data_IF_753137474493
#
_entry.id   IF_753137474493
#
_cell.length_a   1.000
_cell.length_b   1.000
_cell.length_c   1.000
_cell.angle_alpha   90.00
_cell.angle_beta   90.00
_cell.angle_gamma   90.00
#
_symmetry.space_group_name_H-M   'P 1'
#
loop_
_entity.id
_entity.type
_entity.pdbx_description
1 polymer ?
#
# COMPACT_ATOMS: atom_id res chain seq x y z
N UNK A 1 -16.17 -4.63 2.39
CA UNK A 1 -15.68 -3.95 1.22
C UNK A 1 -14.33 -5.00 0.93
N UNK A 2 -14.13 -5.58 -0.05
CA UNK A 2 -12.93 -5.70 -0.44
C UNK A 2 -11.66 -4.74 -1.69
N UNK A 3 -10.60 -4.42 -0.81
CA UNK A 3 -9.82 -3.72 -1.37
C UNK A 3 -8.56 -4.33 -2.22
N UNK A 4 -8.37 -4.38 -3.01
CA UNK A 4 -7.13 -5.60 -3.86
C UNK A 4 -8.38 -6.87 -4.24
N UNK A 5 -9.61 -6.92 -5.14
CA UNK A 5 -10.45 -7.84 -5.75
C UNK A 5 -9.93 -8.68 -6.03
N UNK A 6 -8.98 -8.21 -7.73
CA UNK A 6 -8.41 -8.94 -8.73
C UNK A 6 -9.73 -9.84 -9.50
N UNK A 7 -9.52 -10.94 -9.19
CA UNK A 7 -10.67 -12.14 -10.41
C UNK A 7 -11.95 -12.04 -9.32
N UNK A 8 -12.28 -11.38 -7.93
CA UNK A 8 -13.26 -11.14 -7.38
C UNK A 8 -13.57 -12.82 -6.91
N UNK A 9 -12.74 -13.34 -6.70
CA UNK A 9 -13.14 -15.05 -6.13
C UNK A 9 -13.21 -14.76 -4.48
N UNK A 10 -12.61 -14.26 -3.60
CA UNK A 10 -12.79 -13.70 -2.49
C UNK A 10 -14.26 -12.75 -2.31
N UNK A 11 -14.31 -11.69 -3.40
CA UNK A 11 -15.65 -11.31 -3.34
C UNK A 11 -16.88 -11.68 -3.53
N UNK A 12 -16.86 -13.09 -3.88
CA UNK A 12 -18.19 -13.77 -4.64
C UNK A 12 -18.34 -14.29 -3.20
N UNK A 13 -17.04 -15.07 -2.28
CA UNK A 13 -17.25 -15.49 -1.29
C UNK A 13 -18.03 -14.73 -0.48
N UNK A 14 -17.87 -13.84 -0.05
CA UNK A 14 -18.19 -12.41 0.77
C UNK A 14 -19.62 -11.96 0.38
N UNK A 15 -19.65 -12.03 -0.69
CA UNK A 15 -21.40 -11.35 -1.06
C UNK A 15 -22.20 -12.83 -0.97
N UNK A 16 -21.66 -14.08 -0.66
CA UNK A 16 -22.79 -14.83 -0.16
C UNK A 16 -22.67 -15.14 1.30
N UNK A 17 -22.10 -14.37 1.93
CA UNK A 17 -22.23 -14.38 3.79
C UNK A 17 -22.47 -12.93 4.26
N UNK A 18 -22.55 -12.01 2.74
CA UNK A 18 -22.93 -10.41 3.50
C UNK A 18 -24.58 -9.59 2.93
N UNK A 19 -24.74 -8.88 3.50
CA UNK A 19 -26.00 -8.41 2.48
C UNK A 19 -25.49 -7.65 1.53
N UNK A 20 -24.39 -7.08 1.17
CA UNK A 20 -24.01 -6.17 0.52
C UNK A 20 -22.27 -6.57 1.00
N UNK A 21 -21.86 -6.39 -0.71
CA UNK A 21 -20.39 -6.35 -0.91
C UNK A 21 -20.26 -5.18 -2.32
N UNK A 22 -18.66 -4.54 -2.43
CA UNK A 22 -18.27 -4.14 -3.20
C UNK A 22 -16.62 -4.67 -3.25
N UNK A 23 -16.38 -5.13 -4.55
CA UNK A 23 -14.78 -5.37 -4.52
C UNK A 23 -14.07 -4.03 -5.60
N UNK A 24 -13.04 -3.96 -5.14
CA UNK A 24 -12.61 -2.82 -5.30
C UNK A 24 -10.82 -3.52 -6.05
N UNK A 25 -10.54 -2.98 -7.13
CA UNK A 25 -9.51 -2.96 -8.11
C UNK A 25 -8.67 -1.45 -8.39
N UNK A 26 -7.72 -1.66 -9.01
CA UNK A 26 -6.77 -0.77 -9.54
C UNK A 26 -7.05 -0.61 -11.15
N UNK A 27 -6.86 -2.64 -11.58
CA UNK A 27 -7.03 -2.80 -12.57
C UNK A 27 -8.58 -2.76 -13.37
N UNK A 28 -8.76 -1.82 -14.66
CA UNK A 28 -9.82 -1.52 -15.03
C UNK A 28 -10.26 -3.09 -16.11
N UNK A 29 -9.29 -3.62 -16.53
CA UNK A 29 -9.75 -4.78 -17.23
C UNK A 29 -9.78 -5.71 -16.47
N UNK A 30 -9.54 -5.88 -14.85
CA UNK A 30 -9.81 -7.28 -14.06
C UNK A 30 -11.72 -6.61 -13.66
N UNK A 31 -11.75 -5.82 -13.67
CA UNK A 31 -13.04 -4.69 -13.09
C UNK A 31 -14.08 -5.60 -13.84
N UNK A 32 -13.90 -5.39 -14.97
CA UNK A 32 -14.66 -5.50 -16.64
C UNK A 32 -14.95 -6.60 -16.71
N UNK A 33 -14.01 -7.67 -16.69
CA UNK A 33 -14.06 -9.34 -16.39
C UNK A 33 -14.57 -10.07 -15.40
N UNK A 34 -14.43 -9.68 -14.25
CA UNK A 34 -15.30 -10.04 -12.72
C UNK A 34 -16.62 -9.01 -12.82
N UNK A 35 -16.86 -8.30 -13.40
CA UNK A 35 -18.09 -7.73 -13.42
C UNK A 35 -19.26 -8.82 -14.73
N UNK A 36 -18.51 -8.98 -15.55
CA UNK A 36 -19.32 -9.86 -16.68
C UNK A 36 -19.38 -11.36 -16.27
N UNK A 37 -18.21 -11.46 -15.18
CA UNK A 37 -18.47 -12.83 -14.60
C UNK A 37 -19.62 -13.58 -13.65
N UNK A 38 -19.61 -12.15 -12.61
CA UNK A 38 -20.36 -11.90 -11.44
C UNK A 38 -21.29 -10.81 -11.90
N UNK A 39 -21.94 -10.93 -12.83
CA UNK A 39 -23.07 -9.78 -12.75
C UNK A 39 -24.09 -9.24 -11.89
N UNK A 40 -24.13 -10.02 -10.74
CA UNK A 40 -25.02 -9.63 -9.32
C UNK A 40 -23.64 -9.60 -8.12
N UNK A 41 -22.42 -8.99 -8.36
CA UNK A 41 -21.72 -8.54 -7.51
C UNK A 41 -21.12 -7.15 -7.69
N UNK A 42 -21.01 -5.98 -6.59
CA UNK A 42 -20.64 -5.00 -7.47
C UNK A 42 -19.23 -4.92 -6.93
N UNK A 43 -18.45 -4.73 -8.56
CA UNK A 43 -17.13 -4.41 -8.11
C UNK A 43 -16.81 -2.46 -8.78
N UNK A 44 -15.78 -2.58 -8.29
CA UNK A 44 -15.48 -1.13 -9.05
C UNK A 44 -13.64 -0.33 -9.14
N UNK A 45 -13.31 -0.04 -10.26
CA UNK A 45 -12.23 0.27 -10.63
C UNK A 45 -11.58 1.70 -9.85
N UNK A 46 -10.90 1.88 -8.74
CA UNK A 46 -10.41 2.06 -7.96
C UNK A 46 -8.84 2.36 -6.96
N UNK A 47 -8.13 3.33 -7.21
CA UNK A 47 -7.03 3.44 -6.29
C UNK A 47 -6.88 3.78 -5.41
N UNK A 48 -7.67 2.68 -4.43
CA UNK A 48 -7.56 3.35 -3.00
C UNK A 48 -7.11 3.85 -2.05
N UNK A 49 -5.87 3.94 -2.39
CA UNK A 49 -4.55 4.66 -1.75
C UNK A 49 -4.69 6.44 -1.93
N UNK A 50 -5.15 6.19 -3.34
CA UNK A 50 -4.51 7.94 -3.83
C UNK A 50 -5.95 8.58 -3.44
N UNK A 51 -7.49 7.58 -3.87
CA UNK A 51 -8.46 8.31 -4.01
C UNK A 51 -9.55 7.90 -2.46
N UNK A 52 -8.70 8.53 -1.35
CA UNK A 52 -9.19 8.16 -0.61
C UNK A 52 -11.03 9.03 -0.70
N UNK A 53 -11.50 9.87 -1.42
CA UNK A 53 -13.20 10.14 -1.25
C UNK A 53 -13.90 9.35 -1.85
N UNK A 54 -13.36 8.66 -3.07
CA UNK A 54 -14.04 7.81 -3.59
C UNK A 54 -13.76 6.64 -2.70
N UNK A 55 -13.31 5.97 -2.44
CA UNK A 55 -12.88 4.84 -1.39
C UNK A 55 -14.11 5.10 -0.06
N UNK A 56 -14.67 6.61 0.25
CA UNK A 56 -15.27 6.89 1.47
C UNK A 56 -16.52 6.66 0.73
N UNK A 57 -16.95 7.10 -0.61
CA UNK A 57 -17.98 7.29 -0.88
C UNK A 57 -18.30 5.67 -1.24
N UNK A 58 -17.47 4.94 -1.88
CA UNK A 58 -17.89 3.49 -1.95
C UNK A 58 -17.97 2.60 -0.62
N UNK A 59 -17.70 3.06 0.64
CA UNK A 59 -17.74 2.86 2.14
C UNK A 59 -19.25 3.14 1.92
N UNK A 60 -19.82 3.97 1.62
CA UNK A 60 -21.29 4.98 2.20
C UNK A 60 -21.97 3.46 1.12
N UNK A 61 -23.27 2.76 1.69
CA UNK A 61 -24.22 2.38 1.30
C UNK A 61 -25.81 3.34 1.48
N UNK A 62 -26.17 2.81 -0.08
CA UNK A 62 -27.42 3.89 0.33
C UNK A 62 -28.66 3.01 0.98
N UNK A 63 -28.91 1.63 1.02
CA UNK A 63 -29.80 1.17 1.05
C UNK A 63 -29.93 0.59 2.70
N UNK A 64 -30.90 0.56 3.64
CA UNK A 64 -31.35 0.24 4.93
C UNK A 64 -31.59 -1.91 4.05
N UNK A 65 -31.10 -2.43 4.87
CA UNK A 65 -31.69 -3.69 4.86
C UNK A 65 -32.37 -3.84 6.37
N UNK A 66 -33.62 -4.19 6.16
CA UNK A 66 -34.10 -4.28 8.06
C UNK A 66 -33.94 -6.05 7.86
N UNK A 67 -34.33 -6.10 9.16
CA UNK A 67 -34.25 -7.66 9.83
C UNK A 67 -35.01 -8.77 8.58
N UNK A 68 -35.89 -8.40 7.98
CA UNK A 68 -37.44 -8.88 6.67
C UNK A 68 -36.11 -8.56 5.87
N UNK A 69 -35.09 -8.35 5.52
CA UNK A 69 -34.73 -7.95 3.74
C UNK A 69 -35.10 -6.90 3.45
N UNK A 70 -36.25 -6.53 4.14
CA UNK A 70 -36.83 -5.12 3.28
C UNK A 70 -35.66 -3.77 3.00
N UNK A 71 -35.80 -3.58 1.98
CA UNK A 71 -34.69 -2.31 1.37
C UNK A 71 -35.83 -0.61 2.01
N UNK A 72 -35.28 -0.28 3.09
CA UNK A 72 -35.72 1.39 3.46
C UNK A 72 -34.51 2.35 3.09
N UNK A 73 -35.81 3.00 2.12
CA UNK A 73 -34.64 4.14 1.85
C UNK A 73 -34.46 5.09 2.93
N UNK A 74 -33.19 5.84 2.97
CA UNK A 74 -33.01 6.63 3.80
C UNK A 74 -31.97 6.66 4.92
N UNK A 75 -31.71 6.15 5.59
CA UNK A 75 -30.49 6.02 6.81
C UNK A 75 -29.19 5.56 6.05
N UNK A 76 -28.16 5.55 6.15
CA UNK A 76 -26.71 5.88 5.89
C UNK A 76 -26.17 4.83 6.54
N UNK A 77 -25.97 3.57 5.69
CA UNK A 77 -25.37 2.31 6.02
C UNK A 77 -23.79 2.43 5.67
N UNK A 78 -22.85 2.44 7.18
CA UNK A 78 -21.54 2.33 6.57
C UNK A 78 -20.72 1.16 6.57
N UNK A 79 -20.01 0.73 5.71
CA UNK A 79 -19.57 -0.73 5.31
C UNK A 79 -18.75 -1.04 7.32
N UNK A 80 -18.85 -2.13 7.62
CA UNK A 80 -19.04 -2.57 8.57
C UNK A 80 -17.52 -3.39 8.75
N UNK A 81 -17.63 -4.11 7.67
CA UNK A 81 -16.32 -5.04 7.53
C UNK A 81 -15.20 -4.53 6.20
N UNK A 82 -13.69 -4.71 6.73
CA UNK A 82 -13.12 -4.03 4.98
C UNK A 82 -12.01 -5.20 5.24
N UNK A 83 -11.81 -6.03 4.02
CA UNK A 83 -10.69 -6.81 3.59
C UNK A 83 -9.85 -6.05 3.07
N UNK A 84 -8.33 -6.20 3.01
CA UNK A 84 -7.77 -5.56 2.58
C UNK A 84 -6.38 -6.58 1.60
N UNK A 85 -6.11 -7.08 0.55
CA UNK A 85 -5.61 -8.38 -0.20
C UNK A 85 -4.98 -7.47 -1.43
N UNK A 86 -4.06 -6.77 -0.86
CA UNK A 86 -3.18 -5.62 -1.98
C UNK A 86 -1.85 -6.90 -2.20
N UNK A 87 -2.13 -7.53 -3.09
CA UNK A 87 -1.34 -8.79 -3.87
C UNK A 87 0.05 -7.86 -4.51
N UNK A 88 1.17 -8.80 -4.26
CA UNK A 88 2.32 -8.06 -4.91
C UNK A 88 3.18 -7.66 -3.68
N UNK A 89 4.33 -7.69 -4.42
CA UNK A 89 5.75 -6.61 -3.43
C UNK A 89 5.12 -4.84 -3.23
N UNK A 90 3.93 -4.79 -2.79
CA UNK A 90 3.55 -3.71 -2.37
C UNK A 90 4.28 -3.13 -1.08
N UNK A 91 5.10 -2.14 -0.93
CA UNK A 91 5.60 -1.43 0.50
C UNK A 91 4.47 -1.46 1.46
N UNK A 92 4.95 -1.86 2.73
CA UNK A 92 3.93 -1.40 4.07
C UNK A 92 3.74 -0.43 4.03
N UNK A 93 4.06 0.79 3.25
CA UNK A 93 3.78 2.40 3.74
C UNK A 93 2.73 2.63 2.84
N UNK A 94 2.54 1.82 1.96
CA UNK A 94 0.89 1.81 1.41
C UNK A 94 0.22 1.04 1.83
N UNK A 95 0.09 0.00 2.55
CA UNK A 95 -0.65 -0.42 3.52
C UNK A 95 -1.35 0.41 4.48
N UNK A 96 -0.29 0.90 5.29
CA UNK A 96 -0.56 2.02 6.05
C UNK A 96 -1.30 3.24 6.14
N UNK A 97 -1.16 3.72 4.46
CA UNK A 97 -1.73 5.02 4.08
C UNK A 97 -2.68 4.41 3.92
N UNK A 98 -3.28 3.36 3.69
CA UNK A 98 -4.46 3.14 2.99
C UNK A 98 -5.33 2.66 4.59
N UNK A 99 -4.43 1.94 5.87
CA UNK A 99 -5.35 1.87 6.84
C UNK A 99 -5.10 3.11 7.44
N UNK A 100 -4.58 3.72 7.50
CA UNK A 100 -5.03 5.47 8.16
C UNK A 100 -6.45 5.46 7.60
N UNK A 101 -6.32 5.83 6.81
CA UNK A 101 -8.07 6.47 5.87
C UNK A 101 -8.76 5.03 6.25
N UNK A 102 -8.82 4.49 6.47
CA UNK A 102 -9.96 2.89 6.51
C UNK A 102 -10.37 3.28 8.04
N UNK A 103 -9.37 3.71 8.57
CA UNK A 103 -9.75 3.41 9.96
C UNK A 103 -10.31 4.73 10.39
N UNK A 104 -9.55 6.14 10.25
CA UNK A 104 -10.18 7.36 10.90
C UNK A 104 -11.01 7.82 9.50
N UNK A 105 -11.64 7.27 8.54
CA UNK A 105 -12.72 7.77 7.60
C UNK A 105 -13.92 6.71 7.67
N UNK A 106 -13.51 5.50 7.38
CA UNK A 106 -14.51 4.69 7.62
C UNK A 106 -14.61 3.57 8.89
N UNK A 107 -13.75 3.57 9.61
CA UNK A 107 -14.29 2.94 10.92
C UNK A 107 -15.18 2.16 11.13
N UNK A 108 -14.79 0.78 10.39
CA UNK A 108 -15.51 -0.33 10.31
C UNK A 108 -14.69 -0.94 11.94
N UNK A 109 -15.88 -2.07 11.63
CA UNK A 109 -15.86 -2.76 12.93
C UNK A 109 -14.91 -3.95 12.73
N UNK A 110 -14.51 -4.03 11.64
CA UNK A 110 -13.86 -5.60 11.35
C UNK A 110 -12.76 -4.99 10.23
N UNK A 111 -11.51 -4.85 10.18
CA UNK A 111 -10.25 -5.02 9.13
C UNK A 111 -9.46 -6.22 9.37
N UNK A 112 -9.94 -6.95 8.10
CA UNK A 112 -8.60 -8.00 7.85
C UNK A 112 -7.88 -7.68 6.52
N UNK A 113 -6.73 -7.74 7.05
CA UNK A 113 -5.30 -7.59 6.17
C UNK A 113 -4.30 -8.52 5.86
N UNK A 114 -4.08 -9.18 4.84
CA UNK A 114 -3.22 -10.14 4.14
C UNK A 114 -1.90 -9.18 3.46
N UNK A 115 -0.83 -9.65 4.50
CA UNK A 115 0.09 -8.73 4.65
C UNK A 115 1.42 -9.18 5.30
N UNK A 116 2.22 -10.11 4.58
CA UNK A 116 3.24 -10.41 5.51
C UNK A 116 4.32 -9.88 6.39
N UNK A 117 4.85 -8.93 6.09
CA UNK A 117 5.64 -7.53 6.40
C UNK A 117 4.83 -6.99 7.36
N UNK A 118 2.99 -6.94 7.33
CA UNK A 118 2.69 -6.27 8.56
C UNK A 118 2.20 -7.22 9.72
N UNK A 119 2.34 -8.49 8.99
CA UNK A 119 1.97 -9.72 10.34
C UNK A 119 3.20 -9.86 10.97
N UNK A 120 4.67 -9.76 10.30
CA UNK A 120 5.94 -10.11 10.95
C UNK A 120 5.92 -8.69 11.86
N UNK A 121 5.50 -7.15 11.53
CA UNK A 121 5.74 -6.26 12.28
C UNK A 121 5.06 -6.23 13.90
N UNK A 122 3.57 -6.85 13.80
CA UNK A 122 2.88 -6.64 14.52
C UNK A 122 3.02 -8.29 15.81
N UNK A 123 3.47 -9.48 14.76
CA UNK A 123 4.24 -10.35 15.66
C UNK A 123 5.66 -9.52 16.84
N UNK A 124 6.05 -9.07 15.87
CA UNK A 124 7.39 -8.73 16.93
C UNK A 124 7.04 -7.59 17.65
N UNK A 125 5.88 -6.49 17.90
CA UNK A 125 5.36 -5.95 18.43
C UNK A 125 4.56 -6.98 20.28
N UNK A 126 4.01 -7.72 19.10
CA UNK A 126 3.23 -8.86 20.91
C UNK A 126 4.66 -9.53 21.26
N UNK A 127 5.66 -9.96 20.81
CA UNK A 127 6.85 -10.46 21.27
C UNK A 127 7.24 -9.55 22.47
N UNK A 128 7.58 -8.09 22.15
CA UNK A 128 7.90 -7.42 22.72
C UNK A 128 7.60 -6.87 23.95
N UNK A 129 5.90 -6.97 24.01
CA UNK A 129 4.94 -6.68 25.12
C UNK A 129 4.71 -7.66 26.11
N UNK A 130 4.98 -9.57 25.51
CA UNK A 130 5.01 -10.48 26.14
C UNK A 130 3.45 -10.90 25.80
N UNK A 131 2.81 -10.82 24.91
CA UNK A 131 1.25 -10.78 24.52
C UNK A 131 1.79 -12.26 23.67
N UNK A 132 0.80 -12.77 23.24
CA UNK A 132 0.67 -14.20 22.52
C UNK A 132 -0.09 -14.26 21.39
N UNK A 133 -0.42 -13.58 20.26
CA UNK A 133 -1.06 -13.02 18.82
C UNK A 133 -2.19 -12.75 18.85
N UNK A 134 -2.21 -11.62 20.30
CA UNK A 134 -3.40 -10.51 20.20
C UNK A 134 -3.09 -9.50 21.01
N UNK A 135 -2.96 -8.08 20.52
CA UNK A 135 -2.89 -6.87 21.92
C UNK A 135 -4.35 -6.42 21.67
N UNK A 136 -5.00 -5.47 22.08
CA UNK A 136 -6.05 -4.56 22.35
C UNK A 136 -5.82 -3.27 21.17
N UNK A 137 -6.47 -2.57 20.84
CA UNK A 137 -6.30 -1.68 20.43
C UNK A 137 -5.25 -0.91 20.99
N UNK A 138 -3.83 -0.69 20.60
CA UNK A 138 -2.66 -0.44 21.07
C UNK A 138 -2.35 0.57 20.57
N UNK A 139 -2.25 2.06 20.94
CA UNK A 139 -1.90 3.03 20.66
C UNK A 139 -0.59 2.83 20.25
N UNK A 140 0.70 2.47 20.95
CA UNK A 140 2.24 2.08 21.00
C UNK A 140 2.23 1.10 19.52
N UNK A 141 1.43 0.01 19.30
CA UNK A 141 1.42 -0.38 18.18
C UNK A 141 1.12 0.50 16.76
N UNK A 142 0.12 1.40 16.77
CA UNK A 142 -0.01 2.23 16.13
C UNK A 142 1.41 3.28 15.66
N UNK A 143 1.87 3.90 16.91
CA UNK A 143 2.94 4.69 16.98
C UNK A 143 4.27 3.84 16.24
N UNK A 144 4.95 2.51 17.00
CA UNK A 144 5.57 1.48 16.59
C UNK A 144 5.82 1.54 14.68
N UNK A 145 4.10 1.16 14.33
CA UNK A 145 4.14 1.38 12.64
C UNK A 145 4.13 2.76 12.27
N UNK A 146 3.93 3.45 12.67
CA UNK A 146 4.32 5.08 12.40
C UNK A 146 5.38 5.21 12.13
N UNK A 147 6.19 4.84 13.19
CA UNK A 147 8.10 5.18 13.70
C UNK A 147 8.33 4.01 12.28
N UNK A 148 7.90 3.36 11.76
CA UNK A 148 8.66 2.12 10.89
C UNK A 148 8.58 3.02 9.62
N UNK A 149 7.39 3.48 9.53
CA UNK A 149 7.05 3.92 7.94
C UNK A 149 7.93 5.02 7.74
N UNK A 150 7.90 6.00 8.69
CA UNK A 150 8.69 7.03 8.90
C UNK A 150 10.23 6.78 8.42
N UNK A 151 10.75 5.57 8.66
CA UNK A 151 12.06 5.67 8.50
C UNK A 151 12.30 4.62 7.51
N UNK A 152 11.53 3.54 6.67
CA UNK A 152 11.66 3.33 5.50
C UNK A 152 11.25 4.74 4.53
N UNK A 153 10.57 5.36 4.97
CA UNK A 153 10.26 6.97 3.79
C UNK A 153 11.59 7.48 3.95
N UNK A 154 12.27 7.70 5.13
CA UNK A 154 13.36 8.31 5.36
C UNK A 154 14.68 7.76 4.41
N UNK A 155 14.12 6.73 4.42
CA UNK A 155 15.81 5.48 3.56
C UNK A 155 15.38 5.18 2.41
N UNK A 156 14.07 5.79 1.86
CA UNK A 156 13.45 5.54 0.45
C UNK A 156 14.17 7.02 -0.32
N UNK A 157 13.93 8.20 0.97
CA UNK A 157 14.46 9.53 0.33
C UNK A 157 15.60 9.65 -0.16
N UNK A 158 16.19 9.09 0.92
CA UNK A 158 18.02 9.07 0.24
C UNK A 158 18.22 8.10 -0.44
N UNK A 159 17.73 7.50 -1.61
CA UNK A 159 17.80 6.52 -2.46
C UNK A 159 17.34 7.18 -3.55
N UNK A 160 16.65 8.61 -3.39
CA UNK A 160 16.14 8.90 -4.52
C UNK A 160 17.10 9.75 -5.59
N UNK A 161 17.28 9.66 -6.48
CA UNK A 161 18.27 10.15 -7.40
C UNK A 161 18.45 11.57 -7.66
N UNK A 162 17.05 11.94 -7.52
CA UNK A 162 16.71 13.47 -7.97
C UNK A 162 16.96 14.09 -6.89
N UNK A 163 17.16 13.58 -5.33
CA UNK A 163 17.81 14.53 -3.80
C UNK A 163 18.99 14.10 -3.65
N UNK A 164 19.42 13.42 -4.67
CA UNK A 164 21.02 13.60 -4.08
C UNK A 164 21.84 14.61 -4.76
N UNK A 165 22.87 15.02 -3.80
CA UNK A 165 23.74 15.96 -4.71
C UNK A 165 24.78 15.89 -5.81
N UNK A 166 24.21 16.51 -7.06
CA UNK A 166 25.27 16.36 -7.85
C UNK A 166 26.62 16.36 -7.76
N UNK A 167 27.56 15.36 -8.17
CA UNK A 167 28.87 15.02 -8.14
C UNK A 167 29.68 14.99 -9.40
N UNK A 168 30.65 15.71 -9.86
CA UNK A 168 31.62 15.22 -10.41
C UNK A 168 33.19 14.14 -10.28
N UNK A 169 33.12 13.64 -10.84
CA UNK A 169 34.39 12.73 -11.04
C UNK A 169 35.40 13.63 -11.18
N UNK A 170 36.95 12.84 -11.21
CA UNK A 170 38.42 13.45 -11.50
C UNK A 170 38.12 14.19 -12.50
N UNK A 171 37.62 13.74 -13.81
CA UNK A 171 37.94 14.83 -15.00
C UNK A 171 36.68 15.75 -15.09
N UNK A 172 35.85 16.03 -14.41
CA UNK A 172 34.95 16.89 -14.14
C UNK A 172 33.43 16.27 -14.93
N UNK A 173 33.27 15.10 -14.98
CA UNK A 173 32.29 14.82 -16.01
C UNK A 173 31.14 14.52 -14.72
N UNK A 174 29.94 14.89 -14.81
CA UNK A 174 28.82 14.70 -13.94
C UNK A 174 28.67 13.05 -13.66
N UNK A 175 28.79 12.70 -12.15
CA UNK A 175 28.32 11.20 -11.66
C UNK A 175 26.30 10.94 -12.11
N UNK A 176 26.38 10.02 -12.84
CA UNK A 176 25.01 9.66 -12.97
C UNK A 176 23.94 9.33 -11.48
N UNK A 177 23.55 10.26 -11.21
CA UNK A 177 22.64 9.57 -9.97
C UNK A 177 21.76 8.60 -10.24
N UNK A 178 21.04 8.60 -11.40
CA UNK A 178 20.28 6.89 -11.50
C UNK A 178 21.07 5.53 -11.97
N UNK A 179 22.04 5.89 -12.15
CA UNK A 179 23.01 4.78 -12.04
C UNK A 179 23.39 4.09 -10.61
N UNK A 180 23.50 5.78 -9.83
CA UNK A 180 24.28 5.36 -7.91
C UNK A 180 22.96 5.00 -7.47
N UNK A 181 21.58 5.10 -7.82
CA UNK A 181 20.88 5.10 -6.89
C UNK A 181 19.49 4.15 -6.93
N UNK A 182 19.75 3.63 -8.45
CA UNK A 182 18.01 3.01 -9.76
C UNK A 182 18.66 2.52 -10.77
N UNK A 183 17.49 2.42 -11.43
CA UNK A 183 18.20 1.98 -12.45
C UNK A 183 18.30 2.92 -13.86
N UNK A 184 19.16 3.17 -14.73
CA UNK A 184 19.55 4.40 -15.75
C UNK A 184 18.80 3.80 -16.41
N UNK A 185 18.00 4.29 -17.10
CA UNK A 185 16.97 3.46 -18.89
C UNK A 185 17.78 4.03 -19.45
N UNK A 186 18.71 4.98 -19.62
CA UNK A 186 19.53 5.06 -20.46
C UNK A 186 20.86 4.78 -20.92
N UNK A 187 21.30 4.01 -20.27
CA UNK A 187 22.40 3.22 -19.76
C UNK A 187 23.69 3.17 -20.57
N UNK A 188 23.16 2.98 -21.79
CA UNK A 188 24.21 3.36 -23.67
C UNK A 188 24.51 4.67 -23.92
N UNK A 189 23.53 5.65 -23.76
CA UNK A 189 23.46 6.34 -24.08
C UNK A 189 23.54 7.78 -23.13
N UNK A 190 24.32 7.38 -21.81
CA UNK A 190 24.10 7.79 -20.52
C UNK A 190 25.57 9.03 -20.80
N UNK A 191 25.91 10.30 -20.74
CA UNK A 191 26.69 11.50 -20.93
C UNK A 191 27.29 11.40 -19.45
N UNK A 192 26.97 10.95 -18.43
CA UNK A 192 27.08 10.67 -17.49
C UNK A 192 27.93 9.41 -16.86
N UNK A 193 28.68 10.08 -15.87
CA UNK A 193 29.63 8.66 -15.43
C UNK A 193 28.76 7.39 -14.60
N UNK A 194 29.02 6.93 -15.07
CA UNK A 194 28.62 5.57 -14.65
C UNK A 194 29.95 4.47 -13.83
N UNK A 195 31.30 4.77 -13.85
CA UNK A 195 32.03 4.27 -12.96
C UNK A 195 32.35 4.57 -11.35
N UNK A 196 32.18 5.90 -11.46
CA UNK A 196 32.12 6.75 -9.94
C UNK A 196 31.16 6.38 -9.05
N UNK A 197 31.15 6.32 -7.96
CA UNK A 197 30.10 6.10 -6.57
C UNK A 197 29.92 7.41 -6.45
N UNK A 198 28.67 8.21 -6.37
CA UNK A 198 27.77 9.30 -6.05
C UNK A 198 28.13 9.48 -5.02
N UNK A 199 28.53 8.80 -3.77
CA UNK A 199 28.52 9.26 -2.14
C UNK A 199 30.02 9.11 -2.43
N UNK A 200 30.60 8.41 -2.31
CA UNK A 200 32.31 8.45 -2.00
C UNK A 200 33.48 9.22 -3.08
N UNK A 201 32.67 8.76 -4.46
CA UNK A 201 34.00 9.71 -5.63
C UNK A 201 34.62 8.15 -5.59
N UNK A 202 34.76 6.86 -5.35
CA UNK A 202 35.10 5.74 -5.59
C UNK A 202 34.74 5.15 -6.86
N UNK A 203 35.77 4.32 -7.97
CA UNK A 203 35.32 3.81 -9.06
C UNK A 203 34.96 2.32 -8.01
N UNK A 204 34.11 1.44 -9.16
CA UNK A 204 33.88 -0.31 -9.17
C UNK A 204 32.57 -0.19 -8.19
N UNK A 205 31.50 0.68 -7.89
CA UNK A 205 30.95 0.28 -7.03
C UNK A 205 29.46 1.08 -7.33
N UNK A 206 28.20 0.99 -6.96
CA UNK A 206 27.16 2.26 -6.89
C UNK A 206 27.08 3.06 -5.42
N UNK A 207 26.71 4.16 -5.25
CA UNK A 207 26.39 4.75 -4.20
C UNK A 207 25.28 3.48 -3.41
N UNK A 208 24.77 2.51 -3.90
CA UNK A 208 23.93 1.47 -2.68
C UNK A 208 24.49 1.04 -2.35
N UNK A 209 25.94 0.71 -3.19
CA UNK A 209 26.90 -0.53 -2.61
C UNK A 209 27.95 0.14 -1.93
N UNK A 210 27.49 1.09 -1.66
CA UNK A 210 28.94 2.07 -0.59
C UNK A 210 28.81 1.95 0.92
N UNK A 211 29.88 1.68 1.37
CA UNK A 211 30.23 1.62 3.15
C UNK A 211 30.66 2.99 3.39
N UNK A 212 30.33 3.79 3.93
CA UNK A 212 29.10 3.50 5.14
C UNK A 212 27.86 4.00 4.67
N UNK A 213 26.29 3.55 4.04
CA UNK A 213 25.58 4.36 3.78
C UNK A 213 24.94 3.74 5.41
N UNK A 214 25.36 4.54 5.74
CA UNK A 214 24.47 4.43 7.27
C UNK A 214 23.27 5.70 7.16
#
# INVERSE_FOLDING_TARGET
MEIGSSFGMTTQILYEKSLSVVGIDISEELVQKTQERLPRVRFECLDAVKDTLGLMKLAKWDGVVREDGVLVEGEEVMCNCVFVDIGGNREIEMVALLLESVTTRIKPYLIVIKSEELFQHARQFCESIGSVGSFADSPEWRDSLSNMIQLKKNKLSRLHPLKQTPRSNPDGILICRYHNYQRCKKAELCQFDHIHCNECGKPGHTAKQCQPFK
#
